data_IF_816823050402
#
_entry.id   IF_816823050402
#
_cell.length_a   1.000
_cell.length_b   1.000
_cell.length_c   1.000
_cell.angle_alpha   90.00
_cell.angle_beta   90.00
_cell.angle_gamma   90.00
#
_symmetry.space_group_name_H-M   'P 1'
#
loop_
_entity.id
_entity.type
_entity.pdbx_description
1 polymer ?
#
# COMPACT_ATOMS: atom_id res chain seq x y z
N UNK A 1 9.42 1.79 -7.47
CA UNK A 1 10.55 1.15 -7.83
C UNK A 1 11.25 1.48 -9.13
N UNK A 2 12.37 1.11 -9.14
CA UNK A 2 12.88 1.40 -10.51
C UNK A 2 12.39 0.77 -11.53
N UNK A 3 13.03 1.62 -13.12
CA UNK A 3 12.15 1.45 -14.33
C UNK A 3 12.63 -0.10 -14.85
N UNK A 4 14.19 -0.68 -14.08
CA UNK A 4 14.67 -1.93 -14.62
C UNK A 4 13.48 -2.96 -14.06
N UNK A 5 13.00 -3.10 -12.77
CA UNK A 5 12.38 -3.50 -12.04
C UNK A 5 11.03 -3.73 -12.69
N UNK A 6 10.63 -2.75 -13.11
CA UNK A 6 9.41 -2.57 -13.83
C UNK A 6 9.54 -2.93 -15.33
N UNK A 7 10.11 -3.11 -16.32
CA UNK A 7 10.35 -3.61 -17.40
C UNK A 7 10.36 -5.21 -16.72
N UNK A 8 11.34 -5.62 -15.90
CA UNK A 8 11.49 -7.24 -15.71
C UNK A 8 10.25 -7.38 -14.94
N UNK A 9 9.26 -7.10 -14.34
CA UNK A 9 7.72 -7.64 -14.12
C UNK A 9 7.37 -7.87 -15.57
N UNK A 10 7.34 -6.37 -16.44
CA UNK A 10 5.86 -6.86 -17.48
C UNK A 10 7.03 -7.96 -18.22
N UNK A 11 8.42 -7.93 -18.47
CA UNK A 11 8.52 -9.22 -19.57
C UNK A 11 8.92 -10.78 -19.04
N UNK A 12 8.65 -10.27 -17.66
CA UNK A 12 8.58 -11.89 -16.93
C UNK A 12 7.42 -12.28 -16.61
N UNK A 13 6.21 -10.98 -16.84
CA UNK A 13 4.74 -11.49 -16.21
C UNK A 13 5.18 -12.04 -15.00
N UNK A 14 5.79 -11.71 -13.47
CA UNK A 14 5.96 -12.26 -12.75
C UNK A 14 6.35 -11.20 -11.83
N UNK A 15 6.03 -11.28 -10.61
CA UNK A 15 6.43 -10.70 -9.35
C UNK A 15 7.84 -11.25 -8.79
N UNK A 16 8.90 -10.97 -7.84
CA UNK A 16 9.97 -11.12 -7.53
C UNK A 16 9.88 -11.23 -5.88
N UNK A 17 10.12 -12.27 -5.51
CA UNK A 17 9.82 -12.71 -4.34
C UNK A 17 11.52 -12.72 -3.71
N UNK A 18 12.03 -11.82 -2.63
CA UNK A 18 13.23 -11.53 -2.35
C UNK A 18 13.28 -12.86 -1.42
N UNK A 19 14.51 -13.38 -1.18
CA UNK A 19 14.91 -14.40 -0.24
C UNK A 19 15.04 -13.24 1.07
N UNK A 20 14.65 -13.33 2.42
CA UNK A 20 14.28 -13.44 3.15
C UNK A 20 15.40 -13.32 3.92
N UNK A 21 16.58 -13.96 3.49
CA UNK A 21 18.06 -13.79 4.38
C UNK A 21 18.47 -12.72 3.37
N UNK A 22 18.57 -12.14 2.44
CA UNK A 22 18.78 -10.93 2.01
C UNK A 22 18.10 -9.65 2.54
N UNK A 23 16.78 -9.98 2.90
CA UNK A 23 16.51 -8.83 3.67
C UNK A 23 16.93 -8.53 4.95
N UNK A 24 16.99 -9.91 5.60
CA UNK A 24 18.21 -10.13 7.03
C UNK A 24 19.88 -9.60 6.85
N UNK A 25 19.99 -9.19 5.57
CA UNK A 25 21.47 -8.36 5.55
C UNK A 25 21.23 -7.34 5.78
N UNK A 26 20.09 -6.62 5.47
CA UNK A 26 20.16 -4.97 5.28
C UNK A 26 19.27 -4.36 6.53
N UNK A 27 18.54 -5.48 7.44
CA UNK A 27 18.21 -5.22 8.71
C UNK A 27 18.25 -6.69 9.34
N UNK A 28 19.18 -6.43 10.36
CA UNK A 28 19.33 -7.64 11.34
C UNK A 28 17.95 -8.58 12.18
N UNK A 29 17.23 -7.36 12.25
CA UNK A 29 16.16 -7.32 12.71
C UNK A 29 14.70 -8.45 12.39
N UNK A 30 15.00 -8.15 11.06
CA UNK A 30 13.82 -8.75 9.52
C UNK A 30 13.85 -10.53 9.68
N UNK A 31 13.18 -11.25 9.98
CA UNK A 31 13.34 -12.30 9.70
C UNK A 31 13.55 -12.98 11.66
N UNK A 32 13.58 -11.88 12.41
CA UNK A 32 14.05 -12.76 13.80
C UNK A 32 12.99 -12.79 14.80
N UNK A 33 13.42 -13.02 16.25
CA UNK A 33 12.61 -12.83 17.30
C UNK A 33 12.75 -12.04 18.16
N UNK A 34 12.64 -11.27 18.65
CA UNK A 34 13.13 -10.43 20.54
C UNK A 34 13.19 -11.45 21.08
N UNK A 35 13.94 -10.66 22.66
CA UNK A 35 14.41 -11.21 23.35
C UNK A 35 13.09 -11.81 23.87
N UNK A 36 12.15 -10.74 24.05
CA UNK A 36 10.82 -11.15 25.08
C UNK A 36 9.95 -12.32 24.20
N UNK A 37 9.98 -12.14 22.76
CA UNK A 37 9.48 -13.70 22.31
C UNK A 37 9.84 -14.70 22.81
N UNK A 38 11.62 -14.87 22.85
CA UNK A 38 12.32 -15.89 22.94
C UNK A 38 12.68 -16.02 24.57
N UNK A 39 12.21 -15.48 25.52
CA UNK A 39 11.79 -16.20 27.12
C UNK A 39 10.65 -16.23 27.21
N UNK A 40 10.10 -15.97 26.24
CA UNK A 40 8.24 -16.80 26.84
C UNK A 40 7.71 -18.28 26.78
N UNK A 41 7.65 -18.61 27.77
CA UNK A 41 7.37 -20.46 27.88
C UNK A 41 6.15 -20.73 26.59
N UNK A 42 7.15 -21.31 25.83
CA UNK A 42 5.95 -22.39 24.80
C UNK A 42 5.28 -23.36 25.33
N UNK A 43 4.30 -23.98 24.77
CA UNK A 43 3.51 -25.33 25.08
C UNK A 43 4.97 -26.29 24.79
N UNK A 44 4.99 -27.35 25.80
CA UNK A 44 5.94 -28.18 25.98
C UNK A 44 6.02 -29.21 24.55
N UNK A 45 5.16 -29.32 24.17
CA UNK A 45 5.20 -30.12 22.58
C UNK A 45 5.94 -29.48 21.76
N UNK A 46 6.35 -28.20 21.53
CA UNK A 46 7.56 -27.45 20.69
C UNK A 46 8.56 -27.26 20.79
N UNK A 47 8.75 -27.63 22.56
CA UNK A 47 10.50 -27.10 23.16
C UNK A 47 11.06 -28.35 23.17
N UNK A 48 11.11 -29.36 21.80
CA UNK A 48 12.26 -29.85 21.23
C UNK A 48 12.87 -29.27 20.04
N UNK A 49 12.14 -27.95 19.20
CA UNK A 49 12.60 -27.26 18.05
C UNK A 49 13.11 -25.95 18.61
N UNK A 50 12.76 -25.46 20.49
CA UNK A 50 12.90 -24.28 20.86
C UNK A 50 14.21 -24.30 21.02
N UNK A 51 15.09 -25.52 21.65
CA UNK A 51 16.48 -25.45 21.81
C UNK A 51 17.38 -25.51 21.25
N UNK A 52 16.71 -26.08 19.40
CA UNK A 52 17.80 -25.82 18.80
C UNK A 52 17.47 -24.46 18.10
N UNK A 53 18.25 -23.42 18.87
CA UNK A 53 17.90 -22.00 18.68
C UNK A 53 18.28 -21.24 17.07
N UNK A 54 17.72 -19.95 17.10
CA UNK A 54 18.92 -19.43 16.09
C UNK A 54 18.61 -19.60 14.18
N UNK A 55 19.62 -20.89 14.70
CA UNK A 55 19.94 -21.52 13.43
C UNK A 55 18.68 -22.50 12.52
N UNK A 56 17.78 -22.95 13.70
CA UNK A 56 16.22 -23.43 12.88
C UNK A 56 15.36 -22.26 11.90
N UNK A 57 14.84 -21.31 12.59
CA UNK A 57 14.67 -19.46 12.05
C UNK A 57 15.18 -19.84 10.90
N UNK A 58 16.73 -19.14 10.96
CA UNK A 58 17.23 -19.25 9.96
C UNK A 58 17.24 -19.97 8.73
N UNK A 59 17.34 -21.25 9.36
CA UNK A 59 17.41 -22.34 8.16
C UNK A 59 16.28 -22.24 7.31
N UNK A 60 15.26 -22.45 7.99
CA UNK A 60 13.82 -22.18 7.82
C UNK A 60 13.19 -20.61 6.68
N UNK A 61 14.36 -19.86 7.08
CA UNK A 61 14.91 -18.82 6.27
C UNK A 61 15.13 -18.42 5.29
N UNK A 62 15.71 -19.41 4.94
CA UNK A 62 16.41 -20.02 3.46
C UNK A 62 15.38 -20.31 2.51
N UNK A 63 14.10 -20.89 3.43
CA UNK A 63 13.39 -21.13 2.15
C UNK A 63 11.98 -20.29 2.33
N UNK A 64 12.31 -18.92 2.61
CA UNK A 64 11.38 -17.66 3.15
C UNK A 64 11.78 -17.06 1.67
N UNK A 65 10.47 -16.72 0.81
CA UNK A 65 10.79 -15.45 0.07
C UNK A 65 9.41 -14.49 0.16
N UNK A 66 10.08 -12.98 -0.38
CA UNK A 66 8.80 -12.03 0.43
C UNK A 66 9.08 -11.07 -0.88
N UNK A 67 8.04 -10.77 -1.07
CA UNK A 67 7.79 -9.74 -1.92
C UNK A 67 6.50 -8.86 -1.13
N UNK A 68 7.00 -7.14 -0.56
CA UNK A 68 6.80 -6.30 -0.28
C UNK A 68 6.07 -5.03 -0.93
N UNK A 69 5.13 -4.65 -0.25
CA UNK A 69 3.77 -3.44 -0.91
C UNK A 69 3.73 -2.59 0.11
N UNK A 70 3.51 -1.14 0.09
CA UNK A 70 2.96 -0.01 0.54
C UNK A 70 2.06 0.17 1.02
N UNK A 71 1.19 -0.23 1.85
CA UNK A 71 -0.63 -0.31 1.67
C UNK A 71 -0.55 1.49 2.38
N UNK A 72 -1.39 2.26 1.63
CA UNK A 72 -1.43 3.48 1.86
C UNK A 72 -3.13 4.26 1.09
N UNK A 73 -3.37 5.16 1.76
CA UNK A 73 -4.85 5.72 0.62
C UNK A 73 -4.07 6.98 -0.44
N UNK A 74 -2.72 7.62 0.15
CA UNK A 74 -2.36 8.70 -0.65
C UNK A 74 -0.81 8.43 -0.70
N UNK A 75 -0.36 8.82 -1.78
CA UNK A 75 0.91 8.76 -2.37
C UNK A 75 1.96 9.11 -1.23
N UNK A 76 3.39 8.64 -0.78
CA UNK A 76 3.97 8.90 0.26
C UNK A 76 5.53 9.32 -0.60
N UNK A 77 5.85 10.64 -0.25
CA UNK A 77 6.68 11.38 -0.38
C UNK A 77 8.15 10.60 0.32
N UNK A 78 8.16 10.15 1.16
CA UNK A 78 9.15 9.69 1.96
C UNK A 78 9.66 7.85 1.25
N UNK A 79 8.27 6.99 0.50
CA UNK A 79 8.94 6.04 0.20
C UNK A 79 9.04 6.37 -1.49
N UNK A 80 8.54 7.19 -1.86
CA UNK A 80 9.46 7.20 -3.20
C UNK A 80 10.83 8.21 -3.13
N UNK A 81 11.12 8.35 -2.24
CA UNK A 81 12.57 8.68 -1.91
C UNK A 81 13.61 7.80 -1.03
N UNK A 82 12.57 6.90 -0.14
CA UNK A 82 13.59 5.32 0.09
C UNK A 82 13.70 4.57 -0.23
N UNK A 83 12.93 4.19 -1.77
CA UNK A 83 12.61 3.13 -2.62
C UNK A 83 13.01 3.56 -4.11
N UNK A 84 13.58 4.68 -4.13
CA UNK A 84 14.15 5.05 -5.64
C UNK A 84 15.53 5.88 -5.56
N UNK A 85 16.06 5.51 -6.23
CA UNK A 85 18.13 6.23 -6.15
C UNK A 85 17.41 7.39 -7.92
N UNK A 86 17.48 8.38 -7.05
CA UNK A 86 16.59 9.30 -8.26
C UNK A 86 15.50 9.25 -8.83
N UNK A 87 15.14 10.11 -9.41
CA UNK A 87 14.01 10.77 -10.37
C UNK A 87 13.37 9.56 -11.20
N UNK A 88 13.58 8.06 -11.58
CA UNK A 88 13.09 7.60 -12.98
C UNK A 88 12.69 5.89 -12.29
N UNK A 89 11.56 6.78 -11.77
CA UNK A 89 10.82 5.31 -11.11
C UNK A 89 9.30 5.30 -11.15
N UNK A 90 8.94 3.68 -11.04
CA UNK A 90 7.30 3.78 -10.88
C UNK A 90 6.83 3.32 -9.99
N UNK A 91 5.69 3.68 -9.75
CA UNK A 91 4.70 2.69 -8.58
C UNK A 91 3.59 1.88 -9.18
N UNK A 92 3.83 0.80 -9.08
CA UNK A 92 2.93 -0.26 -9.27
C UNK A 92 1.34 0.05 -8.17
N UNK A 93 0.35 0.30 -8.24
CA UNK A 93 -0.54 0.58 -7.46
C UNK A 93 -1.67 -0.60 -7.74
N UNK A 94 -2.20 -1.38 -6.75
CA UNK A 94 -2.62 -2.60 -6.95
C UNK A 94 -3.99 -2.19 -6.18
N UNK A 95 -5.05 -2.86 -6.17
CA UNK A 95 -6.12 -3.06 -4.61
C UNK A 95 -5.77 -4.88 -4.33
N UNK A 96 -6.25 -4.95 -2.47
CA UNK A 96 -5.35 -6.37 -2.38
C UNK A 96 -6.22 -6.86 -2.81
N UNK A 97 -7.84 -7.17 -3.20
CA UNK A 97 -7.78 -8.20 -4.28
C UNK A 97 -7.56 -8.44 -5.53
N UNK A 98 -7.09 -7.07 -6.31
CA UNK A 98 -6.29 -7.59 -7.57
C UNK A 98 -4.82 -8.17 -7.15
N UNK A 99 -4.65 -8.06 -6.38
CA UNK A 99 -2.61 -8.90 -6.28
C UNK A 99 -3.22 -10.37 -5.68
N UNK A 100 -4.30 -10.34 -4.87
CA UNK A 100 -4.65 -11.87 -4.48
C UNK A 100 -5.24 -12.38 -5.87
N UNK A 101 -5.76 -12.12 -6.77
CA UNK A 101 -6.44 -12.48 -7.72
C UNK A 101 -6.16 -12.51 -9.00
N UNK A 102 -4.10 -11.62 -9.01
CA UNK A 102 -3.49 -11.84 -10.03
C UNK A 102 -2.66 -12.79 -10.19
N UNK A 103 -2.66 -13.95 -8.80
CA UNK A 103 -1.64 -15.06 -8.66
C UNK A 103 -1.62 -16.49 -9.40
N UNK A 104 -1.51 -16.72 -10.03
CA UNK A 104 -1.63 -17.99 -11.52
C UNK A 104 -2.17 -19.46 -10.31
N UNK A 105 -3.51 -19.96 -10.15
CA UNK A 105 -3.28 -20.86 -9.39
C UNK A 105 -2.82 -22.30 -9.87
N UNK A 106 -1.92 -22.40 -10.97
CA UNK A 106 -1.03 -23.55 -11.66
C UNK A 106 0.16 -23.54 -11.14
N UNK A 107 0.68 -22.32 -10.41
CA UNK A 107 2.13 -21.95 -9.64
C UNK A 107 2.15 -23.37 -8.81
N UNK A 108 3.43 -23.73 -8.86
CA UNK A 108 3.87 -24.86 -6.94
C UNK A 108 4.00 -23.83 -6.04
N UNK A 109 4.17 -23.15 -6.14
CA UNK A 109 4.60 -21.86 -4.90
C UNK A 109 2.83 -21.17 -4.29
N UNK A 110 2.91 -21.77 -3.08
CA UNK A 110 1.68 -21.12 -2.36
C UNK A 110 2.08 -19.69 -1.51
N UNK A 111 1.26 -19.03 -1.97
CA UNK A 111 1.38 -17.41 -1.43
C UNK A 111 0.09 -17.05 -0.95
N UNK A 112 1.16 -16.99 0.72
CA UNK A 112 0.43 -15.92 1.88
C UNK A 112 0.80 -14.59 1.81
N UNK A 113 -0.73 -13.88 1.78
CA UNK A 113 -0.56 -12.51 2.09
C UNK A 113 -1.02 -12.05 3.40
N UNK A 114 -0.42 -10.94 4.30
CA UNK A 114 -0.50 -10.56 5.27
C UNK A 114 -0.20 -9.03 5.85
N UNK A 115 -0.18 -8.70 6.40
CA UNK A 115 -0.02 -7.21 7.40
C UNK A 115 1.14 -7.38 8.18
N UNK A 116 2.03 -6.48 7.77
CA UNK A 116 3.64 -6.55 8.76
C UNK A 116 2.93 -5.91 9.67
N UNK A 117 3.03 -6.61 11.25
CA UNK A 117 3.19 -6.10 12.50
C UNK A 117 4.39 -5.45 13.09
N UNK A 118 4.47 -4.06 13.50
CA UNK A 118 5.46 -3.52 14.29
C UNK A 118 5.56 -3.28 15.57
N UNK A 119 6.81 -3.97 15.87
CA UNK A 119 6.84 -4.45 17.43
C UNK A 119 8.40 -3.88 18.33
N UNK A 120 8.34 -3.38 19.33
CA UNK A 120 9.34 -3.13 19.89
C UNK A 120 10.01 -4.16 20.33
N UNK A 121 11.06 -3.63 21.29
CA UNK A 121 11.94 -4.90 21.78
C UNK A 121 11.48 -5.78 22.84
N UNK A 122 9.97 -5.12 23.62
CA UNK A 122 9.23 -5.64 24.65
C UNK A 122 8.18 -6.59 24.26
N UNK A 123 7.72 -6.42 22.99
CA UNK A 123 6.41 -6.78 22.68
C UNK A 123 6.33 -8.65 22.01
N UNK A 124 5.58 -9.59 22.67
CA UNK A 124 5.63 -10.94 22.13
C UNK A 124 5.10 -10.76 20.93
N UNK A 125 5.38 -11.35 20.40
CA UNK A 125 5.58 -12.06 18.77
C UNK A 125 4.53 -13.12 19.18
N UNK A 126 3.04 -13.07 18.22
CA UNK A 126 1.96 -14.09 19.04
C UNK A 126 2.62 -15.17 18.30
N UNK A 127 2.97 -16.18 18.83
CA UNK A 127 3.00 -18.22 18.38
C UNK A 127 1.82 -17.94 17.70
N UNK A 128 1.64 -18.61 16.07
CA UNK A 128 0.92 -18.94 15.78
C UNK A 128 0.28 -19.82 16.07
N UNK A 129 -1.62 -20.35 15.64
CA UNK A 129 -1.96 -21.54 16.16
C UNK A 129 -1.30 -22.62 15.28
N UNK A 130 -0.11 -23.31 15.52
CA UNK A 130 0.75 -24.16 14.22
C UNK A 130 2.37 -23.39 14.07
N UNK A 131 2.62 -24.26 13.65
CA UNK A 131 4.16 -23.87 13.07
C UNK A 131 4.23 -23.47 11.30
N UNK A 132 3.96 -21.95 11.76
CA UNK A 132 3.89 -21.62 9.37
C UNK A 132 4.83 -21.10 9.67
N UNK A 133 6.06 -20.47 10.52
CA UNK A 133 7.53 -19.81 10.66
C UNK A 133 7.23 -18.84 9.72
N UNK A 134 5.96 -18.73 8.45
CA UNK A 134 6.09 -17.28 7.64
C UNK A 134 5.43 -16.20 8.71
N UNK A 135 4.99 -16.03 9.86
CA UNK A 135 4.86 -15.24 11.03
C UNK A 135 6.07 -14.49 11.09
N UNK A 136 7.60 -14.76 10.81
CA UNK A 136 9.04 -14.25 10.80
C UNK A 136 8.58 -13.17 9.82
N UNK A 137 8.48 -13.27 8.53
CA UNK A 137 8.50 -12.54 7.78
C UNK A 137 7.28 -11.40 7.85
N UNK A 138 6.39 -11.14 8.92
CA UNK A 138 4.78 -9.96 8.87
C UNK A 138 5.33 -9.86 10.25
N UNK A 139 6.52 -9.54 10.55
CA UNK A 139 7.26 -8.71 12.11
C UNK A 139 8.21 -8.01 11.25
N UNK A 140 8.10 -6.36 11.55
CA UNK A 140 9.31 -5.45 11.66
C UNK A 140 9.59 -4.61 12.74
N UNK A 141 10.70 -4.11 12.39
CA UNK A 141 11.22 -3.01 13.86
C UNK A 141 10.21 -2.04 13.94
N UNK A 142 9.61 -1.09 15.09
CA UNK A 142 8.79 -0.19 15.44
C UNK A 142 9.18 0.54 14.32
N UNK A 143 10.49 0.84 14.19
CA UNK A 143 10.79 2.22 13.61
C UNK A 143 10.51 2.68 12.50
N UNK A 144 10.25 1.13 11.39
CA UNK A 144 10.08 1.04 10.01
C UNK A 144 8.47 1.00 9.65
N UNK A 145 7.58 1.55 10.83
CA UNK A 145 5.96 1.72 10.91
C UNK A 145 5.83 2.59 9.86
N UNK A 146 6.61 3.23 9.26
CA UNK A 146 6.54 4.30 8.05
C UNK A 146 6.05 3.73 6.68
N UNK A 147 6.45 2.57 6.87
CA UNK A 147 6.30 1.63 5.50
C UNK A 147 5.55 0.82 5.24
N UNK A 148 4.53 0.40 6.41
CA UNK A 148 3.03 -0.07 6.19
C UNK A 148 2.75 -0.76 5.38
N UNK A 149 4.10 -2.02 5.51
CA UNK A 149 4.01 -3.23 4.23
C UNK A 149 2.71 -4.19 4.80
N UNK A 150 2.45 -4.30 3.63
CA UNK A 150 1.76 -5.99 3.32
C UNK A 150 2.84 -6.18 2.25
N UNK A 151 2.91 -7.88 2.85
CA UNK A 151 3.72 -8.86 2.09
C UNK A 151 2.71 -9.82 1.67
N UNK A 152 3.74 -10.00 0.68
CA UNK A 152 2.71 -11.62 0.17
C UNK A 152 4.29 -12.11 0.32
N UNK A 153 4.13 -14.33 0.87
CA UNK A 153 5.16 -14.40 1.62
C UNK A 153 4.69 -16.09 1.06
N UNK A 154 6.03 -16.58 0.47
CA UNK A 154 6.09 -17.30 -0.36
C UNK A 154 7.13 -18.61 0.29
N UNK A 155 7.04 -19.84 0.53
CA UNK A 155 8.08 -20.51 0.77
C UNK A 155 8.42 -21.50 -0.83
N UNK A 156 9.37 -21.98 -0.57
CA UNK A 156 10.34 -22.36 -2.09
C UNK A 156 11.75 -23.12 -1.57
N UNK A 157 11.66 -24.19 -2.12
CA UNK A 157 13.06 -24.85 -1.95
C UNK A 157 14.29 -24.19 -2.04
N UNK A 158 15.62 -24.09 -1.59
CA UNK A 158 16.25 -23.78 -2.30
C UNK A 158 17.10 -24.06 -3.28
N UNK A 159 17.40 -24.89 -4.32
CA UNK A 159 17.36 -25.03 -5.38
C UNK A 159 16.29 -24.14 -6.53
N UNK A 160 15.30 -23.64 -6.16
CA UNK A 160 14.64 -22.91 -7.03
C UNK A 160 15.10 -21.38 -6.62
N UNK A 161 15.85 -21.40 -5.54
CA UNK A 161 16.09 -19.57 -5.70
C UNK A 161 17.16 -19.20 -6.89
N UNK A 162 16.76 -18.50 -7.54
CA UNK A 162 17.50 -17.49 -8.75
C UNK A 162 18.57 -16.82 -8.20
N UNK A 163 19.99 -17.10 -8.98
CA UNK A 163 21.28 -16.56 -8.91
C UNK A 163 21.10 -14.89 -8.39
N UNK A 164 20.13 -14.48 -8.60
CA UNK A 164 19.70 -13.07 -8.13
C UNK A 164 19.22 -13.11 -6.37
N UNK A 165 18.97 -13.91 -5.78
CA UNK A 165 18.54 -14.18 -4.82
C UNK A 165 17.30 -14.26 -4.08
N UNK A 166 16.29 -14.65 -5.12
CA UNK A 166 14.82 -15.01 -4.95
C UNK A 166 14.13 -15.79 -6.37
N UNK A 167 12.87 -15.97 -6.25
CA UNK A 167 11.83 -16.44 -7.19
C UNK A 167 10.99 -15.29 -7.68
N UNK A 168 10.41 -16.11 -9.20
CA UNK A 168 9.96 -15.07 -9.53
C UNK A 168 8.33 -16.10 -9.76
N UNK A 169 7.70 -15.70 -9.03
CA UNK A 169 6.13 -16.22 -9.42
C UNK A 169 5.01 -15.44 -10.03
N UNK A 170 4.68 -16.29 -11.09
CA UNK A 170 3.63 -16.10 -12.65
C UNK A 170 2.57 -15.38 -11.51
N UNK A 171 2.30 -14.28 -11.94
CA UNK A 171 1.23 -13.05 -12.34
C UNK A 171 0.58 -12.37 -13.59
N UNK A 172 -0.89 -12.43 -13.62
CA UNK A 172 -1.85 -11.94 -14.63
C UNK A 172 -1.13 -10.08 -14.26
N UNK A 173 -0.77 -9.71 -15.12
CA UNK A 173 -0.44 -8.02 -15.21
C UNK A 173 -1.51 -7.24 -15.52
N UNK A 174 -2.34 -7.67 -16.21
CA UNK A 174 -3.57 -6.49 -15.90
C UNK A 174 -4.31 -6.47 -15.30
N UNK A 175 -4.36 -8.05 -14.41
CA UNK A 175 -5.22 -8.17 -13.03
C UNK A 175 -4.64 -7.28 -12.35
N UNK A 176 -3.32 -7.65 -11.65
CA UNK A 176 -2.51 -7.28 -10.88
C UNK A 176 -2.49 -5.51 -10.76
N UNK A 177 -2.09 -5.15 -11.71
CA UNK A 177 -1.83 -3.57 -11.82
C UNK A 177 -2.96 -2.92 -12.42
N UNK A 178 -3.25 -2.21 -11.09
CA UNK A 178 -4.61 -0.45 -11.27
C UNK A 178 -4.35 0.06 -12.05
N UNK A 179 -2.70 1.11 -11.53
CA UNK A 179 -2.38 1.89 -12.15
C UNK A 179 -0.88 1.72 -11.96
N UNK A 180 -0.23 2.66 -13.28
CA UNK A 180 1.23 2.53 -12.98
C UNK A 180 1.89 4.20 -13.17
N UNK A 181 1.93 4.32 -11.87
CA UNK A 181 2.14 5.58 -11.36
C UNK A 181 3.80 6.64 -11.73
N UNK A 182 4.33 7.03 -12.19
CA UNK A 182 5.45 7.52 -12.89
C UNK A 182 5.85 8.87 -11.61
N UNK A 183 7.28 8.45 -11.42
CA UNK A 183 7.81 9.05 -9.90
C UNK A 183 7.61 10.83 -10.57
N UNK A 184 7.29 10.84 -8.80
CA UNK A 184 7.43 12.95 -8.98
C UNK A 184 8.77 13.27 -9.53
N UNK A 185 8.46 14.15 -10.07
CA UNK A 185 9.71 14.76 -10.73
C UNK A 185 10.34 14.36 -11.67
N UNK A 186 9.73 13.47 -12.25
CA UNK A 186 10.42 12.43 -13.65
C UNK A 186 10.43 13.67 -14.73
N UNK A 187 11.26 13.84 -15.29
CA UNK A 187 11.49 14.28 -16.74
C UNK A 187 10.41 13.68 -17.54
N UNK A 188 9.86 14.44 -18.55
CA UNK A 188 8.85 14.23 -19.51
C UNK A 188 9.24 13.16 -20.43
N UNK A 189 10.40 13.28 -20.85
CA UNK A 189 10.60 12.09 -21.41
C UNK A 189 10.71 10.49 -21.14
N UNK A 190 11.14 10.82 -19.68
CA UNK A 190 10.55 9.13 -18.69
C UNK A 190 9.03 9.17 -18.90
N UNK A 191 7.97 9.30 -18.53
CA UNK A 191 6.92 9.25 -18.62
C UNK A 191 6.76 8.98 -19.92
N UNK A 192 7.25 9.61 -21.17
CA UNK A 192 6.86 9.04 -22.66
C UNK A 192 7.32 7.60 -23.05
N UNK A 193 8.85 7.37 -21.87
CA UNK A 193 9.14 6.01 -22.11
C UNK A 193 8.58 4.75 -21.10
N UNK A 194 7.62 5.19 -20.08
CA UNK A 194 7.07 4.48 -19.24
C UNK A 194 5.41 4.36 -19.82
N UNK A 195 5.11 5.47 -20.79
CA UNK A 195 4.01 5.07 -21.64
C UNK A 195 4.43 3.89 -23.09
N UNK A 196 5.31 4.01 -23.62
CA UNK A 196 6.07 3.16 -24.80
C UNK A 196 5.67 1.72 -24.54
N UNK A 197 6.51 1.85 -23.22
CA UNK A 197 6.56 -0.06 -22.70
C UNK A 197 5.62 -0.04 -22.34
N UNK A 198 4.53 0.20 -21.85
CA UNK A 198 3.34 0.01 -21.00
C UNK A 198 1.89 -0.29 -22.07
N UNK A 199 2.47 0.13 -23.15
CA UNK A 199 1.84 0.33 -24.35
C UNK A 199 1.97 -0.82 -24.97
N UNK A 200 3.26 -1.47 -25.38
CA UNK A 200 3.54 -2.70 -26.11
C UNK A 200 2.76 -4.15 -24.77
N UNK A 201 2.49 -4.02 -23.53
CA UNK A 201 1.61 -4.86 -22.66
C UNK A 201 0.13 -4.70 -22.78
N UNK A 202 -0.49 -3.71 -23.39
CA UNK A 202 -1.90 -3.00 -23.24
C UNK A 202 -2.26 -2.52 -21.63
N UNK A 203 -1.08 -1.49 -21.19
CA UNK A 203 -1.53 -1.09 -20.30
C UNK A 203 -1.30 0.73 -20.40
N UNK A 204 -1.22 0.97 -21.28
CA UNK A 204 -0.83 3.06 -21.43
C UNK A 204 -2.11 3.33 -20.76
N UNK A 205 -3.11 2.93 -20.71
CA UNK A 205 -4.49 4.04 -20.15
C UNK A 205 -4.34 3.76 -18.85
N UNK A 206 -3.32 3.03 -17.83
CA UNK A 206 -3.06 2.66 -16.71
C UNK A 206 -1.77 3.72 -16.46
N UNK A 207 -1.19 4.39 -17.05
CA UNK A 207 0.17 5.07 -17.09
C UNK A 207 -0.39 6.57 -16.30
N UNK A 208 0.03 6.87 -15.22
CA UNK A 208 -0.27 8.43 -15.15
C UNK A 208 0.94 8.66 -14.66
N UNK A 209 0.80 10.07 -13.94
CA UNK A 209 1.95 11.26 -13.74
C UNK A 209 1.58 11.06 -12.35
N UNK A 210 2.31 11.17 -10.79
CA UNK A 210 2.37 11.30 -9.55
C UNK A 210 1.41 12.39 -9.55
N UNK A 211 0.67 12.18 -8.19
CA UNK A 211 -0.13 13.57 -7.73
C UNK A 211 0.29 14.68 -7.00
N UNK A 212 1.66 14.05 -7.01
CA UNK A 212 2.62 14.90 -6.10
C UNK A 212 3.42 16.14 -7.07
N UNK A 213 3.14 15.60 -8.35
CA UNK A 213 3.35 16.75 -9.12
C UNK A 213 2.74 17.78 -9.40
N UNK A 214 1.21 17.66 -9.28
CA UNK A 214 0.16 18.72 -9.17
C UNK A 214 0.84 20.23 -8.70
N UNK A 215 0.65 20.65 -9.49
CA UNK A 215 0.67 22.54 -8.81
C UNK A 215 -0.55 22.86 -7.50
N UNK A 216 -0.26 22.58 -6.36
CA UNK A 216 -1.05 23.28 -5.58
C UNK A 216 -2.10 24.57 -6.10
N UNK A 217 -2.01 25.06 -7.33
CA UNK A 217 -2.81 25.72 -8.03
C UNK A 217 -3.07 25.70 -9.61
N UNK A 218 -2.19 24.65 -9.62
CA UNK A 218 -3.60 24.00 -10.95
C UNK A 218 -4.43 23.01 -10.79
N UNK A 219 -5.38 22.85 -9.29
CA UNK A 219 -6.33 22.07 -9.78
C UNK A 219 -7.40 23.00 -10.34
N UNK A 220 -7.97 22.63 -11.50
CA UNK A 220 -8.45 23.28 -12.28
C UNK A 220 -10.19 23.91 -11.89
N UNK A 221 -10.53 25.26 -11.84
CA UNK A 221 -12.13 25.61 -11.30
C UNK A 221 -12.89 25.03 -12.12
N UNK A 222 -12.93 24.10 -12.86
CA UNK A 222 -13.12 22.84 -13.37
C UNK A 222 -13.71 21.39 -12.81
N UNK A 223 -12.69 21.29 -12.04
CA UNK A 223 -12.75 20.03 -10.90
C UNK A 223 -13.86 20.21 -10.30
N UNK A 224 -15.18 19.71 -11.01
CA UNK A 224 -17.02 19.84 -9.65
C UNK A 224 -16.51 18.79 -8.56
N UNK A 225 -16.69 19.16 -7.88
CA UNK A 225 -17.03 18.14 -6.21
C UNK A 225 -18.45 17.78 -6.52
N UNK A 226 -18.40 16.22 -6.63
CA UNK A 226 -20.03 15.72 -6.95
C UNK A 226 -20.32 15.07 -5.09
N UNK A 227 -21.57 15.94 -4.57
CA UNK A 227 -21.90 15.59 -3.22
C UNK A 227 -23.29 14.40 -3.33
N UNK A 228 -23.37 13.39 -3.10
CA UNK A 228 -24.60 12.75 -3.10
C UNK A 228 -25.35 12.77 -1.83
N UNK A 229 -26.54 13.38 -1.44
CA UNK A 229 -27.12 13.52 -0.60
C UNK A 229 -28.69 12.91 -0.79
N UNK A 230 -29.21 11.77 0.20
CA UNK A 230 -30.01 11.21 0.57
C UNK A 230 -31.59 11.83 1.60
N UNK A 231 -32.23 12.09 0.78
CA UNK A 231 -33.40 12.50 1.45
C UNK A 231 -33.75 11.14 2.56
N UNK A 232 -33.59 12.10 3.98
CA UNK A 232 -34.56 10.76 5.15
C UNK A 232 -35.50 10.85 4.71
N UNK A 233 -36.13 11.89 4.51
CA UNK A 233 -38.36 11.55 4.40
C UNK A 233 -38.34 10.32 2.91
N UNK A 234 -37.89 10.58 1.57
CA UNK A 234 -38.40 10.08 0.45
C UNK A 234 -37.03 9.01 0.19
N UNK A 235 -35.94 9.03 0.56
CA UNK A 235 -34.68 8.12 0.39
C UNK A 235 -34.25 8.59 -0.62
N UNK A 236 -35.05 9.61 -1.54
CA UNK A 236 -34.20 9.96 -3.26
C UNK A 236 -32.71 10.35 -2.75
N UNK A 237 -31.75 10.14 -3.94
CA UNK A 237 -30.44 10.68 -3.63
C UNK A 237 -30.45 11.44 -5.24
N UNK A 238 -29.66 12.63 -4.21
CA UNK A 238 -29.77 13.90 -4.88
C UNK A 238 -28.34 14.35 -5.57
N UNK A 239 -27.70 14.19 -6.37
CA UNK A 239 -26.24 15.06 -7.13
C UNK A 239 -26.43 16.17 -6.68
N UNK A 240 -25.03 16.94 -5.90
CA UNK A 240 -24.73 18.25 -5.80
C UNK A 240 -23.21 18.11 -6.60
N UNK A 241 -23.23 19.47 -7.60
CA UNK A 241 -22.26 19.54 -7.90
C UNK A 241 -22.04 20.88 -7.43
N UNK A 242 -20.74 20.80 -6.63
CA UNK A 242 -20.22 21.82 -6.22
C UNK A 242 -18.62 22.62 -6.56
N UNK A 243 -18.64 23.79 -6.79
CA UNK A 243 -17.23 24.71 -7.57
C UNK A 243 -16.40 24.28 -6.29
N UNK A 244 -15.40 24.15 -6.81
CA UNK A 244 -13.96 24.15 -5.81
C UNK A 244 -14.12 24.94 -4.50
N UNK A 245 -14.20 24.92 -3.68
CA UNK A 245 -13.91 25.91 -2.43
C UNK A 245 -12.60 25.69 -1.60
N UNK A 246 -12.10 27.11 -1.29
CA UNK A 246 -11.35 26.83 -0.44
C UNK A 246 -12.09 27.02 0.97
N UNK A 247 -11.34 26.06 1.98
CA UNK A 247 -11.88 25.61 3.50
C UNK A 247 -11.59 27.26 4.22
N UNK A 248 -10.56 27.68 4.11
CA UNK A 248 -10.19 28.83 4.61
C UNK A 248 -11.12 30.12 4.19
N UNK A 249 -11.94 30.40 3.52
CA UNK A 249 -13.19 31.49 3.59
C UNK A 249 -14.40 31.34 4.89
N UNK A 250 -13.78 30.65 5.56
CA UNK A 250 -14.43 30.62 7.28
C UNK A 250 -13.77 31.68 7.69
N UNK A 251 -13.83 32.95 7.97
CA UNK A 251 -13.74 33.91 9.58
C UNK A 251 -13.32 33.43 10.91
N UNK A 252 -11.76 32.62 11.38
CA UNK A 252 -11.73 32.64 12.64
C UNK A 252 -12.14 34.03 13.43
N UNK A 253 -13.30 33.51 14.45
CA UNK A 253 -13.63 34.71 15.34
C UNK A 253 -14.80 35.14 15.12
N UNK A 254 -15.68 34.26 15.18
CA UNK A 254 -17.30 34.98 15.69
C UNK A 254 -17.78 33.76 17.13
N UNK A 255 -17.26 34.38 18.32
CA UNK A 255 -18.12 33.77 19.30
C UNK A 255 -19.66 33.73 18.79
N UNK A 256 -20.42 32.41 19.21
CA UNK A 256 -21.75 32.57 19.62
C UNK A 256 -22.85 33.09 18.38
N UNK A 257 -23.56 31.85 17.85
CA UNK A 257 -24.62 32.12 17.51
C UNK A 257 -24.88 31.88 15.55
N UNK A 258 -24.13 31.00 15.56
CA UNK A 258 -24.08 30.07 14.03
C UNK A 258 -23.53 28.87 14.47
N UNK A 259 -24.37 27.53 14.03
CA UNK A 259 -23.65 26.62 13.90
C UNK A 259 -23.00 25.74 12.63
N UNK A 260 -21.75 25.99 12.36
CA UNK A 260 -20.90 25.87 11.09
C UNK A 260 -21.02 24.69 10.09
N UNK A 261 -21.73 23.29 11.01
CA UNK A 261 -21.50 22.39 10.02
C UNK A 261 -22.61 21.72 9.46
N UNK A 262 -24.05 22.66 9.47
CA UNK A 262 -25.31 21.91 8.85
C UNK A 262 -25.95 22.81 7.24
N UNK A 263 -25.91 22.04 6.23
CA UNK A 263 -26.28 22.50 5.06
C UNK A 263 -27.84 22.14 5.51
N UNK A 264 -28.86 22.91 4.52
CA UNK A 264 -30.63 22.98 4.84
C UNK A 264 -30.46 22.56 3.37
N UNK A 265 -31.16 21.21 3.24
CA UNK A 265 -31.48 20.62 1.58
C UNK A 265 -32.88 20.70 1.57
N UNK A 266 -33.48 21.25 0.11
CA UNK A 266 -34.78 20.82 -0.02
C UNK A 266 -34.98 19.98 -1.09
N UNK A 267 -35.66 18.92 -0.97
CA UNK A 267 -35.72 17.79 -1.50
C UNK A 267 -36.68 17.95 -2.92
N UNK A 268 -35.66 17.65 -3.62
CA UNK A 268 -36.60 17.64 -5.51
C UNK A 268 -37.82 16.77 -5.68
N UNK A 269 -38.04 15.94 -4.57
CA UNK A 269 -38.74 14.91 -4.72
C UNK A 269 -40.13 15.14 -4.16
N UNK A 270 -39.76 15.29 -2.48
CA UNK A 270 -41.12 15.30 -1.45
C UNK A 270 -41.15 16.65 -0.92
N UNK A 271 -40.35 17.63 -1.95
CA UNK A 271 -40.33 19.07 -1.17
C UNK A 271 -39.88 19.25 0.31
N UNK A 272 -39.96 18.25 1.14
CA UNK A 272 -39.28 18.66 2.68
C UNK A 272 -38.01 19.22 2.90
N UNK A 273 -37.81 20.34 3.47
CA UNK A 273 -36.42 20.12 4.00
C UNK A 273 -35.93 19.77 5.18
N UNK A 274 -34.43 18.96 5.10
CA UNK A 274 -33.42 18.40 5.79
C UNK A 274 -32.31 18.61 5.76
N UNK A 275 -31.55 19.15 7.24
CA UNK A 275 -30.39 19.38 7.53
C UNK A 275 -29.59 18.14 7.45
N UNK A 276 -28.17 18.39 6.66
CA UNK A 276 -27.43 17.43 6.60
C UNK A 276 -26.16 17.76 6.88
N UNK A 277 -24.91 17.18 7.59
CA UNK A 277 -23.52 17.63 7.75
C UNK A 277 -22.73 16.92 6.61
N UNK A 278 -22.41 18.32 5.76
CA UNK A 278 -21.22 17.59 4.85
C UNK A 278 -20.40 17.57 5.19
N UNK A 279 -20.00 15.80 5.67
CA UNK A 279 -19.04 15.32 5.97
C UNK A 279 -18.42 15.17 4.48
N UNK A 280 -17.53 16.05 3.77
CA UNK A 280 -16.45 15.74 2.93
C UNK A 280 -15.40 14.75 3.25
N UNK A 281 -15.09 13.55 2.84
CA UNK A 281 -14.13 12.87 2.94
C UNK A 281 -12.75 13.22 2.88
N UNK A 282 -12.44 14.03 4.50
CA UNK A 282 -10.89 14.33 4.33
C UNK A 282 -10.13 14.40 2.87
N UNK A 283 -10.62 15.88 2.22
CA UNK A 283 -9.70 16.72 1.51
C UNK A 283 -8.89 17.27 2.44
N UNK A 284 -8.00 17.30 1.95
CA UNK A 284 -6.65 17.91 2.52
C UNK A 284 -7.09 19.24 2.73
N UNK A 285 -6.99 19.81 3.79
CA UNK A 285 -7.07 21.27 4.71
C UNK A 285 -5.41 21.36 4.40
N UNK A 286 -5.30 22.42 3.27
CA UNK A 286 -4.23 23.16 3.14
C UNK A 286 -4.08 24.70 4.00
N UNK A 287 -3.81 24.94 5.05
CA UNK A 287 -3.64 26.04 5.45
C UNK A 287 -2.50 27.16 5.06
N UNK A 288 -2.52 27.94 3.82
CA UNK A 288 -1.63 28.96 3.57
C UNK A 288 -0.99 29.68 5.12
N UNK A 289 0.57 29.39 4.93
CA UNK A 289 1.04 30.29 6.06
C UNK A 289 1.39 31.55 5.65
N UNK A 290 1.11 32.55 6.05
CA UNK A 290 1.37 33.70 6.05
C UNK A 290 2.88 34.20 4.95
#
# INVERSE_FOLDING_TARGET
MDFTKFVSLLETKSLFFCSQLILQETDKHEGSYNQATLETPSDKNILTAFDVGSNVLREFGKLVTVNSWHMNDIESVAMWNVYLNGNHGVAIKSTFRQLVESFIPETKYEVSIGKVNYLSENDIIPQPQGFNGLNASLWKWESYRYEQELRAVAITMPEDIHKYGGIYIPVDIEELIEKIVVSPNAPRWFYELVSRIAEKYNLVEKVAPSRLDANPGEISPSDKVVVIVVCPNCQTEQKLVLPPFKIADFPDGMTSVYSADRITFRCKTCSQLFMTSLRVPSAIVDVPNK
#
